data_IF_601417821284
#
_entry.id   IF_601417821284
#
_cell.length_a   1.000
_cell.length_b   1.000
_cell.length_c   1.000
_cell.angle_alpha   90.00
_cell.angle_beta   90.00
_cell.angle_gamma   90.00
#
_symmetry.space_group_name_H-M   'P 1'
#
loop_
_entity.id
_entity.type
_entity.pdbx_description
1 polymer ?
#
# COMPACT_ATOMS: atom_id res chain seq x y z
N UNK A 1 25.01 3.04 10.15
CA UNK A 1 24.02 3.18 10.21
C UNK A 1 23.80 4.90 10.09
N UNK A 2 22.92 5.16 8.79
CA UNK A 2 22.86 6.25 8.12
C UNK A 2 21.70 7.06 8.37
N UNK A 3 20.96 7.83 9.89
CA UNK A 3 19.97 8.27 9.45
C UNK A 3 20.04 9.68 9.34
N UNK A 4 18.46 10.21 8.90
CA UNK A 4 18.07 11.07 8.52
C UNK A 4 18.29 12.70 9.62
N UNK A 5 18.19 11.67 10.55
CA UNK A 5 18.47 12.45 11.96
C UNK A 5 18.30 11.64 12.99
N UNK A 6 18.75 12.10 14.06
CA UNK A 6 18.66 11.12 15.86
C UNK A 6 17.87 12.23 16.10
N UNK A 7 16.78 11.87 17.09
CA UNK A 7 15.75 12.98 17.76
C UNK A 7 15.83 12.68 19.39
N UNK A 8 16.05 13.35 20.06
CA UNK A 8 16.47 13.18 22.07
C UNK A 8 15.63 13.62 22.93
N UNK A 9 14.78 13.23 23.19
CA UNK A 9 13.80 14.12 24.33
C UNK A 9 14.43 13.87 25.63
N UNK A 10 14.86 14.94 26.46
CA UNK A 10 15.12 15.10 27.89
C UNK A 10 14.31 16.02 28.41
N UNK A 11 14.18 15.83 30.08
CA UNK A 11 13.70 17.01 31.17
C UNK A 11 15.44 17.59 31.49
N UNK A 12 16.80 17.04 31.67
CA UNK A 12 17.91 17.59 31.85
C UNK A 12 18.42 17.76 30.70
N UNK A 13 18.69 19.12 30.33
CA UNK A 13 19.80 19.10 29.55
C UNK A 13 21.37 17.94 29.44
N UNK A 14 22.24 17.75 30.58
CA UNK A 14 22.99 17.02 31.02
C UNK A 14 22.52 15.64 30.69
N UNK A 15 21.61 15.16 30.51
CA UNK A 15 20.96 13.45 30.59
C UNK A 15 20.90 14.11 28.87
N UNK A 16 20.18 14.81 28.41
CA UNK A 16 20.31 14.66 26.99
C UNK A 16 21.45 14.83 25.99
N UNK A 17 22.54 15.52 26.47
CA UNK A 17 23.96 15.32 26.17
C UNK A 17 24.66 13.44 26.29
N UNK A 18 24.51 12.93 27.64
CA UNK A 18 25.06 12.08 27.65
C UNK A 18 24.59 10.78 27.10
N UNK A 19 23.03 10.74 26.70
CA UNK A 19 22.53 9.78 25.93
C UNK A 19 22.87 10.69 24.35
N UNK A 20 23.09 11.76 23.82
CA UNK A 20 23.26 11.96 22.44
C UNK A 20 25.02 11.85 22.63
N UNK A 21 26.13 11.81 23.22
CA UNK A 21 27.00 10.84 23.55
C UNK A 21 27.23 9.29 23.18
N UNK A 22 26.07 8.46 23.67
CA UNK A 22 25.88 7.22 23.11
C UNK A 22 25.82 6.72 21.38
N UNK A 23 25.59 8.16 20.81
CA UNK A 23 25.42 8.22 19.30
C UNK A 23 26.46 8.76 18.74
N UNK A 24 27.85 9.05 19.44
CA UNK A 24 29.00 8.98 18.79
C UNK A 24 29.42 8.08 17.80
N UNK A 25 29.49 8.49 16.64
CA UNK A 25 30.45 8.03 15.45
C UNK A 25 29.07 6.85 14.08
N UNK A 26 27.71 7.86 14.93
CA UNK A 26 26.61 7.38 14.15
C UNK A 26 26.41 8.62 13.29
N UNK A 27 26.21 8.57 11.45
CA UNK A 27 26.49 9.97 11.02
C UNK A 27 24.73 9.99 10.57
N UNK A 28 24.99 11.21 11.16
CA UNK A 28 22.94 12.31 11.29
C UNK A 28 23.15 13.36 12.20
N UNK A 29 22.34 14.14 12.17
CA UNK A 29 22.31 15.66 13.13
C UNK A 29 21.60 15.01 14.14
N UNK A 30 21.88 15.36 15.22
CA UNK A 30 21.22 14.96 16.42
C UNK A 30 20.53 16.25 16.79
N UNK A 31 19.41 16.21 17.43
CA UNK A 31 17.94 16.67 17.57
C UNK A 31 17.96 16.63 19.68
N UNK A 32 17.76 17.53 19.83
CA UNK A 32 17.49 17.90 21.44
C UNK A 32 16.64 18.27 21.76
N UNK A 33 15.75 18.06 22.56
CA UNK A 33 14.30 18.79 22.40
C UNK A 33 13.63 18.46 23.85
N UNK A 34 12.05 18.87 24.44
CA UNK A 34 11.60 18.57 25.22
C UNK A 34 10.82 16.57 25.49
N UNK A 35 10.61 16.19 26.18
CA UNK A 35 9.98 14.88 25.82
C UNK A 35 9.32 14.80 25.13
N UNK A 36 8.06 15.63 25.24
CA UNK A 36 6.84 16.00 25.18
C UNK A 36 7.07 16.29 23.11
N UNK A 37 8.21 17.04 23.30
CA UNK A 37 8.39 17.23 21.39
C UNK A 37 8.72 15.96 20.96
N UNK A 38 9.74 15.79 21.61
CA UNK A 38 10.30 14.32 20.42
C UNK A 38 9.22 13.04 20.41
N UNK A 39 8.21 12.61 21.51
CA UNK A 39 7.34 11.85 21.45
C UNK A 39 6.22 12.66 20.21
N UNK A 40 5.97 13.71 20.25
CA UNK A 40 5.28 14.34 19.07
C UNK A 40 5.92 14.09 17.47
N UNK A 41 7.81 14.52 17.63
CA UNK A 41 7.65 14.38 16.52
C UNK A 41 7.83 13.19 15.63
N UNK A 42 8.04 11.89 16.24
CA UNK A 42 7.51 10.85 15.73
C UNK A 42 6.25 10.62 15.09
N UNK A 43 4.80 10.90 15.61
CA UNK A 43 3.51 10.81 15.37
C UNK A 43 3.56 11.75 14.48
N UNK A 44 3.92 13.17 14.39
CA UNK A 44 3.82 13.68 13.78
C UNK A 44 4.42 13.80 12.16
N UNK A 45 5.72 13.27 11.97
CA UNK A 45 6.17 12.19 11.12
C UNK A 45 5.40 11.59 9.81
N UNK A 46 5.16 10.04 10.94
CA UNK A 46 4.07 9.36 10.83
C UNK A 46 2.85 9.81 9.83
N UNK A 47 2.25 10.81 11.00
CA UNK A 47 0.92 11.59 10.32
C UNK A 47 1.06 11.72 8.57
N UNK A 48 2.28 12.79 8.54
CA UNK A 48 2.30 13.56 7.24
C UNK A 48 3.07 12.87 6.54
N UNK A 49 3.39 11.30 6.65
CA UNK A 49 3.76 10.39 5.03
C UNK A 49 2.80 9.99 4.96
N UNK A 50 1.61 9.63 6.08
CA UNK A 50 0.30 8.91 5.77
C UNK A 50 -0.01 9.75 4.89
N UNK A 51 -0.31 10.89 5.17
CA UNK A 51 -1.16 12.57 4.43
C UNK A 51 -1.06 12.34 3.25
N UNK A 52 0.89 12.27 3.07
CA UNK A 52 1.08 12.25 1.48
C UNK A 52 0.86 11.04 0.29
N UNK A 53 0.33 9.96 1.17
CA UNK A 53 0.15 8.47 0.52
C UNK A 53 -1.46 8.80 0.40
N UNK A 54 -2.02 9.27 1.34
CA UNK A 54 -3.49 9.62 1.00
C UNK A 54 -3.74 10.32 -0.01
N UNK A 55 -3.04 11.97 -0.11
CA UNK A 55 -3.56 12.57 -0.78
C UNK A 55 -3.25 12.43 -2.25
N UNK A 56 -1.95 11.92 -2.40
CA UNK A 56 -1.74 10.97 -4.31
C UNK A 56 -2.54 10.18 -4.39
N UNK A 57 -3.57 8.86 -3.23
CA UNK A 57 -4.19 8.43 -3.67
C UNK A 57 -5.37 8.96 -4.28
N UNK A 58 -6.01 10.13 -3.58
CA UNK A 58 -7.10 10.97 -3.77
C UNK A 58 -6.91 11.41 -5.00
N UNK A 59 -5.42 12.07 -5.75
CA UNK A 59 -4.95 12.03 -7.10
C UNK A 59 -5.03 11.61 -7.97
N UNK A 60 -5.05 10.14 -7.57
CA UNK A 60 -5.07 8.94 -8.47
C UNK A 60 -6.87 8.49 -8.94
N UNK A 61 -7.58 8.94 -7.65
CA UNK A 61 -8.97 8.76 -8.46
C UNK A 61 -9.54 10.13 -9.20
N UNK A 62 -8.87 11.10 -9.09
CA UNK A 62 -9.16 12.33 -9.83
C UNK A 62 -8.66 11.82 -11.52
N UNK A 63 -7.24 11.53 -11.84
CA UNK A 63 -6.79 10.85 -12.66
C UNK A 63 -7.47 10.18 -13.65
N UNK A 64 -8.53 9.25 -13.00
CA UNK A 64 -9.25 7.82 -13.24
C UNK A 64 -10.44 8.24 -13.74
N UNK A 65 -10.72 9.82 -13.21
CA UNK A 65 -12.23 10.59 -13.81
C UNK A 65 -11.83 11.14 -15.28
N UNK A 66 -10.38 12.00 -15.11
CA UNK A 66 -10.27 13.07 -15.80
C UNK A 66 -9.34 12.51 -17.26
N UNK A 67 -8.82 11.28 -17.29
CA UNK A 67 -8.04 10.57 -18.43
C UNK A 67 -6.07 10.74 -18.17
N UNK A 68 -6.81 11.31 -16.58
CA UNK A 68 -5.05 11.61 -16.49
C UNK A 68 -3.92 10.36 -15.89
N UNK A 69 -2.62 10.63 -16.20
CA UNK A 69 -1.74 9.45 -15.26
C UNK A 69 -1.64 10.33 -13.96
N UNK A 70 -1.63 9.23 -12.87
CA UNK A 70 -1.12 9.75 -11.31
C UNK A 70 0.36 9.48 -11.51
N UNK A 71 1.11 8.93 -12.32
CA UNK A 71 2.65 8.32 -11.87
C UNK A 71 3.23 9.88 -12.81
N UNK A 72 2.84 10.05 -14.11
CA UNK A 72 2.93 11.30 -14.46
C UNK A 72 3.17 12.54 -13.66
N UNK A 73 1.81 12.54 -13.06
CA UNK A 73 1.43 13.74 -12.44
C UNK A 73 2.69 13.75 -11.05
N UNK A 74 2.22 12.38 -10.46
CA UNK A 74 3.40 12.63 -9.03
C UNK A 74 4.53 12.59 -9.47
N UNK A 75 5.25 12.40 -10.59
CA UNK A 75 6.92 12.59 -10.67
C UNK A 75 7.00 14.13 -11.15
N UNK A 76 6.38 14.92 -11.86
CA UNK A 76 6.08 16.08 -11.76
C UNK A 76 5.65 17.52 -10.81
N UNK A 77 4.67 17.32 -10.00
CA UNK A 77 4.38 17.25 -8.45
C UNK A 77 5.86 16.88 -7.35
N UNK A 78 6.23 16.01 -7.52
CA UNK A 78 7.70 15.50 -7.02
C UNK A 78 8.96 16.32 -7.10
N UNK A 79 9.12 16.75 -8.63
CA UNK A 79 9.83 17.35 -8.55
C UNK A 79 10.32 19.21 -7.97
N UNK A 80 9.19 19.45 -7.61
CA UNK A 80 9.58 20.61 -6.59
C UNK A 80 9.90 20.26 -5.14
N UNK A 81 10.91 20.66 -5.13
CA UNK A 81 12.13 20.67 -3.62
C UNK A 81 11.29 20.51 -2.60
N UNK A 82 10.27 21.33 -2.80
CA UNK A 82 9.35 21.71 -1.17
C UNK A 82 8.57 20.51 -1.21
N UNK A 83 8.21 19.72 -1.85
CA UNK A 83 6.94 18.69 -1.79
C UNK A 83 8.24 17.48 -1.66
N UNK A 84 8.94 17.63 -2.59
CA UNK A 84 9.98 16.18 -3.04
C UNK A 84 9.10 14.62 -3.43
N UNK A 85 10.26 14.00 -4.28
CA UNK A 85 9.45 12.75 -5.09
C UNK A 85 8.85 11.50 -3.75
N UNK A 86 9.41 11.79 -2.51
CA UNK A 86 8.82 10.38 -1.78
C UNK A 86 7.72 10.18 -1.34
N UNK A 87 6.95 9.05 -0.84
CA UNK A 87 5.77 8.92 -0.29
C UNK A 87 5.05 9.51 -1.41
N UNK A 88 4.96 9.90 -2.50
CA UNK A 88 4.11 9.71 -3.47
C UNK A 88 3.70 8.55 -4.78
N UNK A 89 3.79 7.70 -4.27
CA UNK A 89 3.12 6.59 -5.16
C UNK A 89 1.78 5.99 -4.56
N UNK A 90 1.17 6.21 -5.65
CA UNK A 90 -0.63 5.89 -5.87
C UNK A 90 -0.54 4.33 -5.51
N UNK A 91 -1.53 3.97 -4.43
CA UNK A 91 -2.15 2.14 -4.81
C UNK A 91 -2.80 1.77 -3.54
N UNK A 92 -3.01 0.72 -3.02
CA UNK A 92 -4.12 0.20 -2.21
C UNK A 92 -4.32 0.54 -0.84
N UNK A 93 -3.55 1.88 -1.05
CA UNK A 93 -3.77 2.84 1.04
C UNK A 93 -2.19 1.98 1.29
N UNK A 94 -1.83 2.66 2.65
CA UNK A 94 -0.80 2.52 3.54
C UNK A 94 -1.86 1.21 4.49
N UNK A 95 -0.56 0.69 5.04
CA UNK A 95 -0.63 -0.33 6.06
C UNK A 95 0.45 -0.22 6.83
N UNK A 96 0.70 -1.61 7.58
CA UNK A 96 1.76 -2.15 8.84
C UNK A 96 1.70 -1.73 9.75
N UNK A 97 2.85 -1.82 10.62
CA UNK A 97 2.59 -1.54 12.27
C UNK A 97 2.96 -0.53 12.84
N UNK A 98 2.67 0.49 11.63
CA UNK A 98 3.55 2.12 12.18
C UNK A 98 2.40 3.47 11.73
N UNK A 99 1.66 3.26 10.57
CA UNK A 99 1.07 4.38 10.03
C UNK A 99 -0.39 4.34 10.66
N UNK A 100 -1.04 3.23 10.18
CA UNK A 100 -2.19 2.84 10.94
C UNK A 100 -2.38 3.10 12.71
N UNK A 101 -1.41 2.23 13.16
CA UNK A 101 -1.57 2.76 14.81
C UNK A 101 -1.69 4.19 15.12
N UNK A 102 -0.02 4.75 14.45
CA UNK A 102 0.71 6.14 15.13
C UNK A 102 -0.42 7.28 14.77
N UNK A 103 -1.24 7.07 13.34
CA UNK A 103 -1.90 8.43 13.05
C UNK A 103 -3.50 8.43 14.26
N UNK A 104 -4.04 6.77 14.44
CA UNK A 104 -5.40 6.61 15.66
C UNK A 104 -5.06 7.26 16.82
N UNK A 105 -3.74 7.16 17.33
CA UNK A 105 -3.00 7.33 17.93
C UNK A 105 -3.06 9.04 18.37
N UNK A 106 -2.29 9.37 17.42
CA UNK A 106 -2.45 11.02 17.29
C UNK A 106 -4.01 11.64 17.10
N UNK A 107 -4.54 10.87 15.90
CA UNK A 107 -6.51 11.47 16.52
C UNK A 107 -6.87 11.14 17.69
N UNK A 108 -6.46 10.56 18.22
CA UNK A 108 -7.48 9.92 19.55
C UNK A 108 -6.92 11.22 20.90
N UNK A 109 -5.41 11.08 21.18
CA UNK A 109 -5.01 12.27 22.14
C UNK A 109 -5.24 13.55 21.76
N UNK A 110 -5.51 13.61 20.26
CA UNK A 110 -5.77 15.18 20.27
C UNK A 110 -7.30 15.51 20.52
N UNK A 111 -8.16 13.88 20.20
CA UNK A 111 -9.21 14.32 20.43
C UNK A 111 -10.03 14.33 22.05
N UNK A 112 -8.79 13.83 22.31
CA UNK A 112 -8.81 13.48 23.76
C UNK A 112 -8.59 15.09 25.37
N UNK A 113 -8.00 16.24 24.23
CA UNK A 113 -7.23 17.38 24.58
C UNK A 113 -8.80 18.42 24.22
N UNK A 114 -9.77 17.74 23.32
CA UNK A 114 -10.06 18.85 23.09
C UNK A 114 -10.15 19.57 21.35
N UNK A 115 -9.47 19.13 20.76
CA UNK A 115 -9.06 19.26 19.59
C UNK A 115 -9.39 18.43 18.26
N UNK A 116 -10.52 18.76 17.36
CA UNK A 116 -10.87 17.57 16.35
C UNK A 116 -9.92 17.82 15.47
N UNK A 117 -9.03 16.71 15.47
CA UNK A 117 -7.78 16.90 14.01
C UNK A 117 -8.44 16.15 13.05
N UNK A 118 -9.56 17.05 12.27
CA UNK A 118 -9.87 16.91 10.60
C UNK A 118 -9.10 16.54 9.81
N UNK A 119 -8.00 17.02 9.16
CA UNK A 119 -7.32 16.87 8.21
C UNK A 119 -6.67 15.22 8.55
N UNK A 120 -6.51 14.51 9.51
CA UNK A 120 -5.70 13.52 9.86
C UNK A 120 -6.90 12.49 9.86
N UNK A 121 -8.25 13.03 10.41
CA UNK A 121 -9.09 12.09 10.34
C UNK A 121 -9.75 11.54 8.98
N UNK A 122 -9.66 13.00 8.17
CA UNK A 122 -9.88 12.40 6.67
C UNK A 122 -8.88 11.40 5.82
N UNK A 123 -7.54 11.75 6.17
CA UNK A 123 -6.57 11.22 5.29
C UNK A 123 -6.62 9.47 6.13
N UNK A 124 -7.24 9.10 7.66
CA UNK A 124 -7.34 7.56 8.03
C UNK A 124 -8.56 7.09 6.86
N UNK A 125 -9.88 8.09 7.36
CA UNK A 125 -10.91 7.60 6.57
C UNK A 125 -10.97 7.19 4.99
N UNK A 126 -10.11 8.11 3.94
CA UNK A 126 -10.01 7.59 3.06
C UNK A 126 -8.79 6.78 2.76
N UNK A 127 -7.80 6.22 3.37
CA UNK A 127 -6.82 5.38 3.43
C UNK A 127 -8.02 4.30 3.55
N UNK A 128 -8.86 3.92 4.77
CA UNK A 128 -9.54 2.64 4.41
C UNK A 128 -10.53 2.74 3.58
N UNK A 129 -10.80 3.35 3.07
CA UNK A 129 -11.69 3.49 1.45
C UNK A 129 -11.18 2.71 0.12
N UNK A 130 -9.98 2.81 0.04
CA UNK A 130 -9.29 2.27 -1.05
C UNK A 130 -8.68 1.17 -1.46
N UNK A 131 -8.30 0.31 -0.68
CA UNK A 131 -8.86 -1.63 -1.06
C UNK A 131 -10.42 -1.43 -1.82
N UNK A 132 -11.60 -0.58 -1.26
CA UNK A 132 -12.82 -0.89 -1.03
C UNK A 132 -13.10 -0.07 -2.84
N UNK A 133 -12.54 0.36 -2.88
CA UNK A 133 -12.19 1.55 -4.34
C UNK A 133 -11.70 0.75 -5.29
N UNK A 134 -10.52 -0.11 -5.23
CA UNK A 134 -10.18 -1.45 -6.30
C UNK A 134 -10.56 -2.53 -6.53
N UNK A 135 -11.66 -2.90 -5.13
CA UNK A 135 -12.97 -3.84 -5.46
C UNK A 135 -13.58 -3.84 -6.85
N UNK A 136 -14.43 -2.33 -6.36
CA UNK A 136 -15.41 -1.69 -6.72
C UNK A 136 -15.40 -1.14 -8.39
N UNK A 137 -13.89 -1.77 -8.50
CA UNK A 137 -13.17 -0.83 -9.93
C UNK A 137 -13.21 -2.46 -11.09
N UNK A 138 -12.04 -3.87 -10.12
CA UNK A 138 -12.55 -4.71 -10.23
C UNK A 138 -14.11 -5.55 -10.74
N UNK A 139 -14.74 -5.30 -9.49
CA UNK A 139 -16.22 -5.60 -9.60
C UNK A 139 -16.68 -5.22 -10.64
N UNK A 140 -16.82 -3.72 -11.35
CA UNK A 140 -17.20 -3.48 -12.13
C UNK A 140 -16.86 -3.58 -13.86
N UNK A 141 -15.66 -3.81 -14.00
CA UNK A 141 -14.76 -4.65 -15.11
C UNK A 141 -15.98 -6.04 -15.14
N UNK A 142 -15.96 -7.02 -14.57
CA UNK A 142 -16.12 -8.12 -13.90
C UNK A 142 -17.71 -8.68 -13.99
N UNK A 143 -18.63 -6.81 -14.40
CA UNK A 143 -19.94 -7.35 -14.23
C UNK A 143 -20.67 -8.34 -12.65
N UNK A 144 -19.21 -8.22 -11.58
CA UNK A 144 -20.02 -8.90 -10.27
C UNK A 144 -18.63 -9.70 -10.16
N UNK A 145 -19.01 -10.53 -9.19
CA UNK A 145 -17.88 -11.20 -8.04
C UNK A 145 -18.16 -12.49 -7.71
N UNK A 146 -19.79 -12.94 -7.59
CA UNK A 146 -19.65 -13.83 -7.09
C UNK A 146 -19.50 -15.13 -8.53
N UNK A 147 -18.95 -15.67 -8.07
CA UNK A 147 -18.70 -17.27 -8.63
C UNK A 147 -17.65 -17.16 -9.49
N UNK A 148 -16.97 -15.26 -9.40
CA UNK A 148 -15.27 -15.28 -10.01
C UNK A 148 -14.40 -15.93 -9.10
N UNK A 149 -13.33 -16.36 -9.62
CA UNK A 149 -11.88 -17.03 -8.71
C UNK A 149 -10.96 -15.58 -9.43
N UNK A 150 -10.73 -15.11 -8.10
CA UNK A 150 -9.33 -13.72 -8.09
C UNK A 150 -8.22 -14.31 -8.02
N UNK A 151 -7.21 -14.02 -8.21
CA UNK A 151 -5.74 -14.22 -7.59
C UNK A 151 -5.12 -12.78 -6.88
N UNK A 152 -4.80 -13.37 -5.85
CA UNK A 152 -4.10 -12.15 -4.83
C UNK A 152 -2.30 -12.42 -5.05
N UNK A 153 -1.73 -11.37 -5.77
CA UNK A 153 -0.58 -11.64 -5.87
C UNK A 153 0.62 -10.38 -4.73
N UNK A 154 0.75 -10.88 -4.05
CA UNK A 154 1.44 -10.66 -2.85
C UNK A 154 -0.01 -10.19 -1.84
N UNK A 155 0.63 -10.98 -0.37
CA UNK A 155 -0.47 -10.96 1.06
C UNK A 155 0.23 -10.45 2.42
N UNK A 156 1.58 -9.79 1.84
CA UNK A 156 2.05 -9.10 3.21
C UNK A 156 1.70 -7.69 2.86
N UNK A 157 1.98 -6.67 3.89
CA UNK A 157 1.81 -5.50 3.73
C UNK A 157 3.22 -4.75 2.64
N UNK A 158 3.93 -4.88 2.88
CA UNK A 158 4.99 -4.91 2.03
C UNK A 158 5.76 -5.51 1.24
N UNK A 159 6.58 -6.01 0.61
CA UNK A 159 7.66 -6.60 -0.05
C UNK A 159 9.20 -6.76 1.04
N UNK A 160 9.26 -8.20 0.82
CA UNK A 160 10.42 -8.13 1.97
C UNK A 160 10.63 -8.55 3.75
N UNK A 161 9.07 -8.72 3.73
CA UNK A 161 8.79 -9.49 5.07
C UNK A 161 7.97 -10.05 5.00
N UNK A 162 7.21 -11.25 6.23
CA UNK A 162 6.64 -12.24 6.35
C UNK A 162 5.40 -11.21 7.13
N UNK A 163 5.31 -9.93 7.60
CA UNK A 163 4.59 -9.20 8.44
C UNK A 163 3.24 -9.08 7.80
N UNK A 164 1.89 -9.94 8.14
CA UNK A 164 1.06 -9.93 7.49
C UNK A 164 -0.51 -8.61 8.50
N UNK A 165 -0.17 -8.12 8.88
CA UNK A 165 -0.39 -7.18 10.09
C UNK A 165 -0.91 -5.87 9.22
N UNK A 166 -2.15 -5.65 9.69
CA UNK A 166 -2.97 -4.31 8.76
C UNK A 166 -2.46 -4.33 7.21
N UNK A 167 -2.22 -5.54 5.91
CA UNK A 167 -1.87 -5.66 5.24
C UNK A 167 -3.32 -5.55 4.42
N UNK A 168 -3.25 -4.53 3.64
CA UNK A 168 -4.53 -4.28 2.28
C UNK A 168 -5.30 -5.81 1.90
N UNK A 169 -4.02 -6.91 1.84
CA UNK A 169 -4.45 -8.28 1.18
C UNK A 169 -5.61 -8.74 2.20
N UNK A 170 -5.40 -8.39 3.55
CA UNK A 170 -6.86 -9.04 4.61
C UNK A 170 -7.97 -8.24 4.19
N UNK A 171 -7.91 -6.87 3.73
CA UNK A 171 -9.11 -6.42 3.57
C UNK A 171 -9.65 -6.85 2.32
N UNK A 172 -8.81 -7.10 1.05
CA UNK A 172 -9.12 -7.50 -0.17
C UNK A 172 -10.04 -8.85 0.01
N UNK A 173 -9.11 -9.52 0.43
CA UNK A 173 -9.62 -10.89 0.81
C UNK A 173 -10.47 -11.32 1.34
N UNK A 174 -11.27 -10.58 2.38
CA UNK A 174 -11.93 -11.07 3.00
C UNK A 174 -13.32 -10.17 2.69
N UNK A 175 -13.10 -9.35 1.83
CA UNK A 175 -14.23 -8.68 0.71
C UNK A 175 -14.53 -8.89 -0.34
N UNK A 176 -13.83 -10.27 -0.90
CA UNK A 176 -13.76 -10.73 -2.14
C UNK A 176 -14.94 -11.94 -1.39
N UNK A 177 -14.22 -12.43 -0.58
CA UNK A 177 -14.92 -13.85 -0.23
C UNK A 177 -16.14 -13.35 0.27
N UNK A 178 -16.31 -12.32 0.78
CA UNK A 178 -17.82 -11.77 1.57
C UNK A 178 -18.74 -11.92 0.32
N UNK A 179 -18.12 -11.52 -0.50
CA UNK A 179 -19.00 -11.29 -1.96
C UNK A 179 -19.46 -12.61 -2.82
N UNK A 180 -18.93 -13.84 -2.24
CA UNK A 180 -18.79 -14.90 -3.08
C UNK A 180 -17.80 -15.33 -4.27
N UNK A 181 -16.69 -14.62 -4.10
CA UNK A 181 -15.48 -15.36 -5.07
C UNK A 181 -14.73 -16.08 -4.42
N UNK A 182 -14.30 -16.67 -5.18
CA UNK A 182 -13.05 -17.93 -5.04
C UNK A 182 -11.88 -17.03 -4.99
N UNK A 183 -11.04 -17.24 -3.87
CA UNK A 183 -9.70 -16.76 -3.83
C UNK A 183 -8.25 -17.23 -3.69
N UNK A 184 -7.36 -17.35 -5.04
CA UNK A 184 -6.30 -17.64 -5.02
C UNK A 184 -5.36 -16.71 -4.29
N UNK A 185 -4.33 -17.34 -3.74
CA UNK A 185 -3.11 -16.14 -3.53
C UNK A 185 -1.92 -16.85 -3.64
N UNK A 186 -0.41 -15.61 -3.84
CA UNK A 186 0.77 -16.04 -4.20
C UNK A 186 1.48 -14.88 -3.15
N UNK A 187 2.55 -15.42 -2.00
CA UNK A 187 3.48 -14.55 -1.79
C UNK A 187 4.56 -15.73 -1.55
N UNK A 188 5.56 -14.11 -1.32
CA UNK A 188 6.96 -15.87 -1.01
C UNK A 188 7.32 -16.15 0.46
N UNK A 189 6.98 -14.92 1.30
CA UNK A 189 7.17 -15.25 2.34
C UNK A 189 5.57 -15.18 3.38
N UNK A 190 4.56 -15.21 3.14
CA UNK A 190 3.20 -14.66 3.77
C UNK A 190 3.26 -16.33 4.17
N UNK A 191 2.79 -16.52 5.56
CA UNK A 191 2.12 -17.31 6.33
C UNK A 191 0.91 -17.24 6.45
N UNK A 192 -0.26 -18.01 5.82
CA UNK A 192 -1.57 -18.03 5.82
C UNK A 192 -1.63 -18.66 7.68
N UNK A 193 -2.64 -17.88 8.15
CA UNK A 193 -3.31 -18.08 9.40
C UNK A 193 -4.15 -19.21 9.20
N UNK A 194 -5.20 -19.74 10.07
CA UNK A 194 -6.00 -20.97 10.53
C UNK A 194 -7.55 -19.53 10.49
N UNK A 195 -7.61 -18.48 10.88
CA UNK A 195 -8.42 -17.62 10.88
C UNK A 195 -9.20 -16.85 9.35
N UNK A 196 -10.42 -16.71 9.50
CA UNK A 196 -10.95 -15.84 8.27
C UNK A 196 -10.05 -14.56 8.21
N UNK A 197 -9.63 -13.50 6.84
CA UNK A 197 -10.48 -14.70 5.52
C UNK A 197 -9.05 -15.62 5.15
N UNK A 198 -8.23 -16.10 5.53
CA UNK A 198 -6.67 -16.65 5.50
C UNK A 198 -7.33 -18.25 5.00
N UNK A 199 -8.03 -18.84 5.84
CA UNK A 199 -8.87 -19.96 6.02
C UNK A 199 -9.62 -20.12 4.65
N UNK A 200 -9.68 -19.00 3.89
CA UNK A 200 -10.41 -19.17 2.72
C UNK A 200 -9.61 -18.65 1.30
N UNK A 201 -8.23 -18.14 1.44
CA UNK A 201 -8.03 -18.24 0.48
C UNK A 201 -6.78 -19.27 0.32
N UNK A 202 -6.80 -20.12 -0.76
CA UNK A 202 -5.66 -21.19 -1.63
C UNK A 202 -4.89 -20.33 -2.13
N UNK A 203 -3.77 -20.50 -0.64
CA UNK A 203 -2.16 -20.17 -1.22
C UNK A 203 -1.55 -21.26 -2.18
N UNK A 204 -0.92 -20.90 -3.65
CA UNK A 204 -0.24 -21.25 -4.40
C UNK A 204 1.92 -21.27 -4.01
N UNK A 205 2.09 -22.29 -5.08
CA UNK A 205 3.79 -21.80 -4.64
C UNK A 205 4.49 -20.51 -5.66
N UNK A 206 3.71 -20.70 -6.75
CA UNK A 206 4.16 -20.08 -8.26
C UNK A 206 2.79 -18.83 -8.53
N UNK A 207 3.44 -18.07 -8.93
CA UNK A 207 2.48 -17.09 -9.90
C UNK A 207 1.49 -17.57 -10.89
N UNK A 208 1.92 -18.45 -11.41
CA UNK A 208 1.04 -19.06 -12.39
C UNK A 208 0.03 -20.10 -11.87
N UNK A 209 0.41 -20.69 -11.16
CA UNK A 209 -0.43 -21.38 -10.79
C UNK A 209 -1.52 -20.75 -9.71
N UNK A 210 -1.35 -19.91 -9.39
CA UNK A 210 -2.30 -18.97 -8.43
C UNK A 210 -2.81 -18.24 -9.41
N UNK A 211 -2.73 -17.74 -10.61
CA UNK A 211 -4.04 -17.06 -11.75
C UNK A 211 -4.60 -18.10 -12.61
N UNK A 212 -3.76 -19.62 -12.43
CA UNK A 212 -4.46 -20.44 -13.34
C UNK A 212 -6.16 -20.37 -13.13
N UNK A 213 -6.71 -20.77 -14.07
CA UNK A 213 -8.39 -20.56 -14.41
C UNK A 213 -8.97 -19.13 -13.79
N UNK A 214 -8.77 -18.45 -13.08
CA UNK A 214 -8.55 -17.10 -12.91
C UNK A 214 -9.61 -16.10 -13.85
N UNK A 215 -10.47 -15.38 -12.82
CA UNK A 215 -10.87 -14.28 -13.64
C UNK A 215 -10.32 -13.39 -13.91
N UNK A 216 -9.53 -13.09 -12.49
CA UNK A 216 -8.76 -11.70 -12.43
C UNK A 216 -7.30 -11.74 -11.38
N UNK A 217 -6.58 -10.97 -11.54
CA UNK A 217 -5.48 -11.31 -10.87
C UNK A 217 -5.55 -9.41 -10.46
N UNK A 218 -4.99 -9.54 -8.64
CA UNK A 218 -4.79 -8.55 -7.94
C UNK A 218 -3.50 -8.76 -8.03
N UNK A 219 -2.35 -7.33 -8.14
CA UNK A 219 -1.31 -6.96 -7.51
C UNK A 219 -1.24 -6.20 -6.07
N UNK A 220 -1.45 -6.65 -4.76
CA UNK A 220 -1.76 -6.25 -3.76
C UNK A 220 -0.03 -5.50 -2.96
N UNK A 221 0.86 -6.41 -3.40
CA UNK A 221 2.20 -6.35 -2.78
C UNK A 221 3.27 -6.01 -3.82
N UNK A 222 4.30 -5.35 -4.17
CA UNK A 222 5.64 -4.85 -4.97
C UNK A 222 6.67 -5.81 -4.82
N UNK A 223 6.39 -7.07 -5.12
CA UNK A 223 7.18 -8.31 -5.28
C UNK A 223 7.85 -8.45 -6.29
N UNK A 224 9.44 -7.77 -6.14
CA UNK A 224 10.36 -7.88 -7.29
C UNK A 224 10.22 -8.91 -8.14
N UNK A 225 9.43 -9.69 -7.60
CA UNK A 225 9.89 -11.45 -7.74
C UNK A 225 8.90 -11.37 -9.15
N UNK A 226 7.86 -10.80 -8.80
CA UNK A 226 6.61 -10.29 -10.12
C UNK A 226 7.02 -9.29 -11.72
N UNK A 227 8.33 -9.18 -11.64
CA UNK A 227 9.07 -8.80 -13.15
C UNK A 227 9.94 -9.89 -13.36
N UNK A 228 10.15 -10.94 -13.06
CA UNK A 228 10.74 -12.16 -13.88
C UNK A 228 9.53 -13.09 -13.99
N UNK A 229 8.22 -12.92 -13.59
CA UNK A 229 7.11 -13.93 -14.00
C UNK A 229 7.12 -13.93 -15.54
N UNK A 230 6.88 -15.26 -16.15
CA UNK A 230 6.20 -15.40 -17.02
C UNK A 230 4.69 -14.57 -18.03
N UNK A 231 4.74 -13.58 -17.86
CA UNK A 231 3.48 -13.09 -18.02
C UNK A 231 2.73 -13.57 -19.35
N UNK A 232 3.54 -13.97 -20.77
CA UNK A 232 2.41 -14.31 -21.59
C UNK A 232 2.02 -15.90 -21.17
N UNK A 233 2.81 -17.02 -20.43
CA UNK A 233 2.46 -18.11 -19.95
C UNK A 233 1.19 -18.24 -19.04
N UNK A 234 1.62 -16.95 -17.89
CA UNK A 234 0.01 -16.58 -16.73
C UNK A 234 -1.15 -15.77 -17.72
N UNK A 235 -0.74 -15.49 -18.85
CA UNK A 235 -1.89 -14.97 -19.65
C UNK A 235 -2.56 -16.28 -19.98
N UNK A 236 -2.31 -16.62 -20.36
CA UNK A 236 -2.52 -18.09 -21.25
C UNK A 236 -3.40 -19.32 -20.31
N UNK A 237 -2.89 -18.98 -18.71
CA UNK A 237 -3.29 -20.35 -17.97
C UNK A 237 -4.61 -19.83 -17.06
N UNK A 238 -4.90 -18.09 -17.05
CA UNK A 238 -6.04 -17.12 -16.70
C UNK A 238 -7.62 -17.46 -17.79
N UNK A 239 -8.40 -17.81 -17.16
CA UNK A 239 -9.86 -17.94 -18.15
C UNK A 239 -9.95 -16.89 -18.72
N UNK A 240 -9.53 -15.60 -17.86
CA UNK A 240 -10.22 -13.91 -18.55
C UNK A 240 -8.65 -13.56 -17.84
N UNK A 241 -7.54 -12.97 -19.13
CA UNK A 241 -6.41 -12.19 -18.79
C UNK A 241 -6.71 -10.44 -17.89
N UNK A 242 -7.37 -10.90 -17.08
CA UNK A 242 -7.35 -9.20 -16.56
C UNK A 242 -6.40 -9.22 -15.30
N UNK A 243 -5.83 -8.01 -15.26
CA UNK A 243 -4.72 -7.77 -14.04
C UNK A 243 -4.99 -6.57 -13.59
N UNK A 244 -5.22 -6.60 -12.58
CA UNK A 244 -5.18 -4.97 -11.78
C UNK A 244 -4.25 -5.14 -10.86
N UNK A 245 -3.03 -4.15 -11.22
CA UNK A 245 -2.15 -3.68 -10.58
C UNK A 245 -2.26 -2.42 -9.71
N UNK A 246 -2.10 -2.70 -8.30
CA UNK A 246 -2.93 -1.95 -7.22
C UNK A 246 -1.30 -1.23 -6.58
N UNK A 247 -0.40 -1.16 -6.89
CA UNK A 247 0.78 -1.06 -6.94
C UNK A 247 1.37 -0.03 -8.08
N UNK A 248 1.08 -0.33 -8.89
CA UNK A 248 1.70 0.38 -10.66
C UNK A 248 3.31 -0.54 -10.68
N UNK A 249 3.04 -1.67 -9.87
CA UNK A 249 4.47 -2.03 -10.08
C UNK A 249 5.54 -2.52 -11.85
N UNK A 250 4.47 -2.89 -12.62
CA UNK A 250 4.56 -3.19 -13.70
C UNK A 250 4.33 -2.39 -14.73
N UNK A 251 4.83 -2.94 -16.01
CA UNK A 251 4.68 -1.71 -17.05
C UNK A 251 3.20 -2.52 -17.67
N UNK A 252 2.17 -1.83 -17.80
CA UNK A 252 0.77 -2.01 -18.54
C UNK A 252 1.09 -2.27 -19.98
N UNK A 253 1.81 -1.65 -20.84
CA UNK A 253 1.85 -2.00 -21.61
C UNK A 253 2.67 -3.70 -22.38
N UNK A 254 3.33 -3.45 -21.69
CA UNK A 254 4.49 -4.81 -21.63
C UNK A 254 3.40 -6.05 -21.65
N UNK A 255 2.57 -5.79 -20.37
CA UNK A 255 1.02 -6.74 -19.79
C UNK A 255 0.03 -6.89 -20.82
N UNK A 256 -0.42 -5.87 -21.67
CA UNK A 256 -1.24 -5.62 -22.67
C UNK A 256 -0.42 -6.33 -23.98
N UNK A 257 0.77 -6.40 -24.40
CA UNK A 257 0.73 -6.90 -25.43
C UNK A 257 1.05 -8.68 -24.88
N UNK A 258 1.35 -8.95 -23.26
CA UNK A 258 1.08 -10.18 -23.27
C UNK A 258 -0.51 -10.73 -23.03
N UNK A 259 -1.53 -9.88 -23.66
CA UNK A 259 -2.50 -10.49 -23.58
C UNK A 259 -3.85 -9.68 -22.45
N UNK A 260 -3.48 -8.99 -21.95
CA UNK A 260 -4.19 -8.71 -20.72
C UNK A 260 -4.69 -7.58 -20.67
N UNK A 261 -6.22 -7.50 -20.25
CA UNK A 261 -7.03 -6.11 -19.66
C UNK A 261 -5.69 -5.74 -18.80
N UNK A 262 -5.48 -4.36 -18.80
CA UNK A 262 -4.62 -4.37 -17.49
C UNK A 262 -5.38 -2.79 -16.83
N UNK A 263 -5.42 -2.92 -15.53
CA UNK A 263 -6.42 -2.06 -14.57
C UNK A 263 -4.77 -1.34 -13.69
N UNK A 264 -5.14 0.39 -13.26
CA UNK A 264 -4.18 0.31 -12.73
C UNK A 264 -4.40 1.34 -11.99
N UNK A 265 -3.14 1.90 -10.32
CA UNK A 265 -4.60 2.80 -9.83
C UNK A 265 -4.01 4.47 -10.28
N UNK A 266 -5.21 5.03 -10.61
CA UNK A 266 -4.68 6.74 -11.29
C UNK A 266 -4.10 6.30 -12.64
N UNK A 267 -4.81 5.72 -13.67
CA UNK A 267 -4.27 5.12 -15.10
C UNK A 267 -5.52 4.90 -15.38
N UNK A 268 -5.70 5.14 -17.16
CA UNK A 268 -6.65 4.83 -17.94
C UNK A 268 -6.84 2.86 -17.81
N UNK A 269 -7.37 2.67 -18.12
CA UNK A 269 -7.53 0.86 -18.59
C UNK A 269 -7.07 0.44 -19.94
N UNK A 270 -5.83 -0.27 -19.70
CA UNK A 270 -5.32 -0.46 -21.17
C UNK A 270 -5.78 -1.60 -21.43
N UNK A 271 -6.26 -2.17 -22.56
CA UNK A 271 -6.78 -3.27 -23.63
C UNK A 271 -5.21 -4.06 -24.38
N UNK A 272 -6.00 -5.31 -24.33
CA UNK A 272 -4.76 -5.88 -24.99
C UNK A 272 -4.38 -5.52 -26.36
N UNK A 273 -2.89 -5.83 -26.82
CA UNK A 273 -3.25 -5.27 -28.21
C UNK A 273 -3.14 -6.27 -29.30
#
# INVERSE_FOLDING_TARGET
>A
MNPDRIVIGAADPVIAELVASLHKGVDGPVQTMSIASAEMVKLASNALLATKITFINEIAAVCEATGADVEEVAAAVGMDHRLGPHFLKAGLGYGGSCFPKDSRALRAMASNSGYPFQLLSAVIEVNDLQPRRAIARLKEQLGGLRGRRIALLGLTFKAGTDDMREAPSAIIASRLVSEGAEVTGWDPMARLGTQAPWNQVERKETVVDAVADCDAAMIVTEWPELKDVDWPLAAQAMKNPLLFDGRNHLNPEDLARCGFTCMGVGRTTLQPK
#
